data_IF_682224821645
#
_entry.id   IF_682224821645
#
_cell.length_a   1.000
_cell.length_b   1.000
_cell.length_c   1.000
_cell.angle_alpha   90.00
_cell.angle_beta   90.00
_cell.angle_gamma   90.00
#
_symmetry.space_group_name_H-M   'P 1'
#
loop_
_entity.id
_entity.type
_entity.pdbx_description
1 polymer ?
#
# COMPACT_ATOMS: atom_id res chain seq x y z
N UNK A 1 -17.39 -9.08 41.89
CA UNK A 1 -16.71 -9.36 41.28
C UNK A 1 -16.87 -8.42 39.43
N UNK A 2 -15.76 -7.50 39.77
CA UNK A 2 -15.29 -6.80 38.31
C UNK A 2 -15.04 -7.44 36.98
N UNK A 3 -15.46 -7.13 35.92
CA UNK A 3 -14.91 -8.26 35.04
C UNK A 3 -13.72 -6.77 34.79
N UNK A 4 -12.30 -7.27 34.85
CA UNK A 4 -11.27 -6.77 34.42
C UNK A 4 -11.19 -6.67 32.43
N UNK A 5 -12.01 -5.67 31.70
CA UNK A 5 -11.73 -5.78 30.42
C UNK A 5 -10.41 -5.54 30.39
N UNK A 6 -9.65 -6.96 29.63
CA UNK A 6 -7.89 -7.02 29.25
C UNK A 6 -7.86 -5.59 28.39
N UNK A 7 -7.39 -4.69 28.47
CA UNK A 7 -6.93 -3.80 26.95
C UNK A 7 -5.92 -4.94 26.33
N UNK A 8 -6.06 -5.47 25.09
CA UNK A 8 -5.50 -5.95 24.33
C UNK A 8 -4.03 -5.22 24.04
N UNK A 9 -2.97 -5.66 24.66
CA UNK A 9 -1.79 -4.86 23.78
C UNK A 9 -1.95 -4.59 22.50
N UNK A 10 -2.05 -3.45 21.83
CA UNK A 10 -2.22 -3.23 20.40
C UNK A 10 -0.83 -3.95 19.57
N UNK A 11 -0.89 -4.32 18.52
CA UNK A 11 -0.07 -5.17 17.45
C UNK A 11 0.78 -4.14 17.30
N UNK A 12 2.01 -5.04 17.63
CA UNK A 12 3.60 -4.44 17.23
C UNK A 12 3.72 -4.63 15.59
N UNK A 13 2.36 -4.04 14.72
CA UNK A 13 2.51 -4.43 13.31
C UNK A 13 2.10 -3.73 12.70
N UNK A 14 1.86 -3.61 11.30
CA UNK A 14 1.71 -2.41 10.08
C UNK A 14 0.28 -2.47 10.72
N UNK A 15 -0.39 -1.07 10.24
CA UNK A 15 -1.49 -0.62 9.35
C UNK A 15 -1.83 0.00 8.43
N UNK A 16 -2.58 -0.83 7.69
CA UNK A 16 -2.62 -0.20 5.73
C UNK A 16 -3.93 0.57 5.75
N UNK A 17 -3.84 1.53 5.44
CA UNK A 17 -5.07 2.59 5.15
C UNK A 17 -4.74 2.53 3.76
N UNK A 18 -5.93 1.87 3.18
CA UNK A 18 -6.37 1.55 1.50
C UNK A 18 -7.12 0.73 1.33
N UNK A 19 -7.38 0.81 -0.69
CA UNK A 19 -8.73 -0.07 -0.86
C UNK A 19 -8.93 -1.44 -0.65
N UNK A 20 -9.56 -1.67 -0.41
CA UNK A 20 -10.37 -3.00 -0.29
C UNK A 20 -11.73 -2.95 -1.04
N UNK A 21 -11.44 -3.92 -2.58
CA UNK A 21 -12.87 -4.19 -3.39
C UNK A 21 -12.58 -5.40 -3.74
N UNK A 22 -13.41 -5.80 -5.10
CA UNK A 22 -13.72 -6.76 -5.70
C UNK A 22 -13.21 -6.60 -7.20
N UNK A 23 -11.58 -7.67 -7.18
CA UNK A 23 -11.26 -7.64 -9.05
C UNK A 23 -12.10 -8.45 -9.55
N UNK A 24 -12.81 -8.02 -10.62
CA UNK A 24 -13.58 -8.89 -11.47
C UNK A 24 -12.63 -9.19 -12.49
N UNK A 25 -12.32 -10.52 -12.70
CA UNK A 25 -11.64 -10.92 -14.29
C UNK A 25 -12.71 -11.22 -15.67
N UNK A 26 -13.09 -10.63 -16.41
CA UNK A 26 -14.11 -11.02 -17.75
C UNK A 26 -13.31 -11.80 -18.74
N UNK A 27 -13.59 -12.84 -18.76
CA UNK A 27 -12.45 -13.75 -19.50
C UNK A 27 -13.72 -13.33 -21.03
N UNK A 28 -12.54 -14.13 -22.63
CA UNK A 28 -13.29 -13.80 -23.51
C UNK A 28 -14.37 -14.42 -23.73
N UNK A 29 -15.05 -16.10 -23.07
CA UNK A 29 -16.08 -16.60 -23.16
C UNK A 29 -17.60 -15.36 -22.42
N UNK A 30 -16.89 -14.95 -21.70
CA UNK A 30 -18.37 -13.80 -21.18
C UNK A 30 -18.88 -14.33 -19.67
N UNK A 31 -17.36 -15.44 -19.02
CA UNK A 31 -17.61 -15.63 -17.95
C UNK A 31 -16.71 -14.29 -16.95
N UNK A 32 -17.23 -14.86 -15.91
CA UNK A 32 -16.27 -13.79 -14.59
C UNK A 32 -15.83 -14.09 -13.46
N UNK A 33 -14.78 -13.78 -13.46
CA UNK A 33 -14.39 -14.75 -12.18
C UNK A 33 -13.99 -13.32 -11.28
N UNK A 34 -14.07 -13.73 -9.56
CA UNK A 34 -13.90 -12.25 -8.63
C UNK A 34 -12.81 -12.86 -7.96
N UNK A 35 -11.83 -11.60 -7.54
CA UNK A 35 -10.89 -12.30 -6.21
C UNK A 35 -10.86 -10.99 -5.41
N UNK A 36 -10.92 -11.13 -4.46
CA UNK A 36 -10.64 -10.20 -3.37
C UNK A 36 -9.51 -9.55 -4.04
N UNK A 37 -9.42 -7.73 -3.72
CA UNK A 37 -8.30 -7.07 -4.18
C UNK A 37 -8.48 -5.80 -3.65
N UNK A 38 -7.43 -5.00 -4.35
CA UNK A 38 -7.39 -3.65 -3.92
C UNK A 38 -6.13 -3.45 -3.26
N UNK A 39 -5.94 -2.31 -3.08
CA UNK A 39 -4.15 -2.24 -3.18
C UNK A 39 -4.35 -1.98 -1.58
N UNK A 40 -4.93 -1.44 -0.88
CA UNK A 40 -4.82 -1.70 0.54
C UNK A 40 -4.66 -3.33 1.52
N UNK A 41 -5.90 -3.98 0.46
CA UNK A 41 -5.84 -5.34 0.82
C UNK A 41 -4.37 -5.90 0.37
N UNK A 42 -3.94 -5.81 -0.83
CA UNK A 42 -2.91 -6.96 -1.06
C UNK A 42 -1.83 -6.33 -0.33
N UNK A 43 -1.42 -4.74 -0.22
CA UNK A 43 -0.33 -4.95 0.95
C UNK A 43 -0.02 -5.40 2.48
N UNK A 44 -1.75 -5.31 3.05
CA UNK A 44 -1.96 -5.75 4.35
C UNK A 44 -1.65 -7.68 4.35
N UNK A 45 -2.20 -8.18 3.04
CA UNK A 45 -1.59 -9.91 3.04
C UNK A 45 -0.87 -10.19 2.81
N UNK A 46 0.52 -9.22 1.98
CA UNK A 46 1.73 -9.72 1.76
C UNK A 46 2.27 -8.80 3.17
N UNK A 47 1.93 -8.04 3.85
CA UNK A 47 2.96 -8.13 5.20
C UNK A 47 2.37 -9.24 6.23
N UNK A 48 1.64 -9.72 6.08
CA UNK A 48 0.86 -10.90 6.79
C UNK A 48 1.73 -12.10 6.83
N UNK A 49 1.93 -12.30 5.20
CA UNK A 49 2.25 -13.67 4.59
C UNK A 49 4.18 -13.49 5.05
N UNK A 50 4.62 -12.37 5.09
CA UNK A 50 6.30 -11.90 5.80
C UNK A 50 6.16 -12.26 6.81
N UNK A 51 4.95 -12.24 7.91
CA UNK A 51 5.16 -12.50 9.59
C UNK A 51 4.71 -11.62 10.49
N UNK A 52 4.75 -10.28 9.82
CA UNK A 52 4.43 -9.16 10.45
C UNK A 52 2.91 -9.11 10.80
N UNK A 53 2.39 -8.79 12.39
CA UNK A 53 0.91 -8.89 12.06
C UNK A 53 0.13 -7.33 11.39
N UNK A 54 -0.53 -7.57 10.45
CA UNK A 54 -1.61 -6.20 9.70
C UNK A 54 -2.81 -6.52 10.25
N UNK A 55 -3.31 -4.97 9.80
CA UNK A 55 -4.38 -4.44 10.25
C UNK A 55 -4.86 -3.52 9.15
N UNK A 56 -6.00 -4.00 8.21
CA UNK A 56 -6.61 -2.75 6.87
C UNK A 56 -7.26 -1.94 7.77
N UNK A 57 -7.43 -0.70 7.47
CA UNK A 57 -8.51 -0.09 7.60
C UNK A 57 -8.95 0.33 6.06
N UNK A 58 -10.07 0.44 5.78
CA UNK A 58 -10.66 0.84 4.67
C UNK A 58 -12.20 1.05 4.23
N UNK A 59 -13.04 1.75 3.71
CA UNK A 59 -14.14 1.76 3.38
C UNK A 59 -14.87 0.35 3.38
N UNK A 60 -15.60 0.06 4.19
CA UNK A 60 -16.28 -1.37 3.23
C UNK A 60 -17.92 -1.07 3.73
N UNK A 61 -18.89 -1.80 2.67
CA UNK A 61 -20.18 -1.64 2.33
C UNK A 61 -20.85 -2.69 2.98
N UNK A 62 -21.91 -2.43 3.67
CA UNK A 62 -23.08 -3.48 3.87
C UNK A 62 -23.71 -4.36 3.03
N UNK A 63 -23.38 -4.41 1.75
CA UNK A 63 -23.55 -5.19 1.18
C UNK A 63 -23.22 -6.93 0.69
N UNK A 64 -24.21 -7.94 0.70
CA UNK A 64 -23.24 -8.93 0.14
C UNK A 64 -21.39 -9.18 -0.54
N UNK A 65 -20.91 -8.04 -1.24
CA UNK A 65 -19.68 -8.46 -1.86
C UNK A 65 -19.09 -7.92 -0.51
N UNK A 66 -19.22 -6.63 0.18
CA UNK A 66 -18.57 -6.86 1.18
C UNK A 66 -18.32 -7.50 2.59
N UNK A 67 -19.61 -8.31 2.78
CA UNK A 67 -19.55 -9.28 3.91
C UNK A 67 -18.20 -10.27 3.30
N UNK A 68 -18.82 -10.51 2.11
CA UNK A 68 -17.43 -11.70 1.29
C UNK A 68 -16.18 -11.10 0.96
N UNK A 69 -15.87 -9.63 1.16
CA UNK A 69 -14.93 -9.00 1.18
C UNK A 69 -14.38 -9.49 2.70
N UNK A 70 -15.26 -9.29 3.55
CA UNK A 70 -14.65 -8.94 5.51
C UNK A 70 -14.20 -10.52 5.16
N UNK A 71 -14.85 -11.80 4.82
CA UNK A 71 -14.42 -13.13 5.02
C UNK A 71 -13.18 -13.35 4.23
N UNK A 72 -12.80 -13.19 3.31
CA UNK A 72 -11.48 -12.86 2.58
C UNK A 72 -10.87 -12.23 3.74
N UNK A 73 -10.98 -11.07 4.08
CA UNK A 73 -9.30 -10.69 5.03
C UNK A 73 -9.25 -11.16 5.76
N UNK A 74 -10.13 -11.88 7.07
CA UNK A 74 -10.54 -12.50 7.93
C UNK A 74 -9.64 -14.03 7.29
N UNK A 75 -9.37 -14.48 6.89
CA UNK A 75 -9.02 -15.64 5.88
C UNK A 75 -7.72 -15.87 5.84
N UNK A 76 -7.29 -14.38 5.54
CA UNK A 76 -6.07 -13.94 5.18
C UNK A 76 -5.26 -13.62 6.54
N UNK A 77 -6.05 -13.86 7.64
CA UNK A 77 -5.51 -13.50 9.44
C UNK A 77 -4.86 -12.13 9.58
N UNK A 78 -5.37 -11.35 8.49
CA UNK A 78 -5.51 -9.84 8.91
C UNK A 78 -6.78 -9.04 9.59
N UNK A 79 -6.27 -7.87 10.45
CA UNK A 79 -7.48 -7.73 11.03
C UNK A 79 -8.10 -6.15 10.38
N UNK A 80 -9.33 -6.55 9.84
CA UNK A 80 -10.26 -5.70 9.27
C UNK A 80 -10.91 -4.47 10.39
N UNK A 81 -10.44 -3.03 9.85
CA UNK A 81 -11.07 -1.95 10.18
C UNK A 81 -11.89 -1.52 9.76
N UNK A 82 -13.37 -1.86 9.32
CA UNK A 82 -14.16 -1.27 8.92
C UNK A 82 -14.89 -0.03 8.68
N UNK A 83 -14.12 1.39 7.89
CA UNK A 83 -15.04 2.10 8.03
C UNK A 83 -16.38 2.32 7.49
N UNK A 84 -16.91 3.25 7.99
CA UNK A 84 -18.65 3.17 7.63
C UNK A 84 -18.53 3.67 6.10
N UNK A 85 -19.59 2.66 4.99
CA UNK A 85 -19.27 3.68 3.53
C UNK A 85 -21.04 2.76 3.30
N UNK A 86 -21.71 4.09 2.97
CA UNK A 86 -22.92 3.59 2.05
C UNK A 86 -22.89 3.92 1.14
N UNK A 87 -21.61 3.73 -0.50
CA UNK A 87 -21.67 3.61 -1.47
C UNK A 87 -21.94 1.85 -1.79
N UNK A 88 -22.24 1.30 -2.62
CA UNK A 88 -21.57 -0.09 -2.87
C UNK A 88 -20.52 -0.42 -3.03
N UNK A 89 -20.12 -2.13 -2.62
CA UNK A 89 -18.88 -2.57 -2.93
C UNK A 89 -18.22 -1.97 -3.84
N UNK A 90 -16.30 -1.41 -3.77
CA UNK A 90 -16.16 -1.04 -4.99
C UNK A 90 -15.65 -2.23 -5.98
N UNK A 91 -15.95 -2.56 -7.06
CA UNK A 91 -14.92 -3.32 -8.13
C UNK A 91 -13.85 -2.81 -9.43
N UNK A 92 -12.83 -3.70 -9.53
CA UNK A 92 -12.13 -2.77 -10.79
C UNK A 92 -12.14 -4.38 -11.50
N UNK A 93 -13.15 -3.70 -12.68
CA UNK A 93 -13.09 -4.87 -13.86
C UNK A 93 -11.99 -4.99 -14.91
N UNK A 94 -11.44 -6.07 -15.21
CA UNK A 94 -10.46 -6.13 -16.01
C UNK A 94 -10.76 -7.05 -16.90
N UNK A 95 -10.55 -6.77 -18.11
CA UNK A 95 -10.95 -7.51 -19.65
C UNK A 95 -9.70 -7.30 -20.59
N UNK A 96 -9.74 -7.91 -21.63
CA UNK A 96 -8.60 -8.29 -22.64
C UNK A 96 -9.53 -7.58 -23.90
N UNK A 97 -8.32 -5.99 -24.52
CA UNK A 97 -8.86 -5.38 -25.22
C UNK A 97 -7.50 -5.58 -26.00
N UNK A 98 -7.40 -6.21 -27.42
CA UNK A 98 -6.40 -6.72 -28.54
C UNK A 98 -5.46 -6.95 -27.62
N UNK A 99 -5.51 -7.94 -26.66
CA UNK A 99 -4.66 -8.96 -25.84
C UNK A 99 -3.95 -7.96 -24.74
N UNK A 100 -4.20 -6.61 -24.54
CA UNK A 100 -3.62 -5.67 -23.34
C UNK A 100 -4.78 -5.95 -22.29
N UNK A 101 -4.50 -5.84 -20.93
CA UNK A 101 -5.60 -5.83 -19.96
C UNK A 101 -5.68 -4.10 -19.47
N UNK A 102 -7.28 -4.00 -19.87
CA UNK A 102 -7.85 -2.71 -19.36
C UNK A 102 -8.31 -2.95 -18.22
N UNK A 103 -8.35 -1.86 -17.71
CA UNK A 103 -9.18 -2.00 -15.87
C UNK A 103 -10.59 -1.01 -16.08
N UNK A 104 -11.27 -1.08 -15.70
CA UNK A 104 -12.51 -0.12 -15.21
C UNK A 104 -12.98 -0.29 -13.63
N UNK A 105 -12.66 1.39 -13.38
CA UNK A 105 -13.09 1.07 -11.78
C UNK A 105 -14.83 1.59 -11.79
N UNK A 106 -15.07 0.70 -10.74
CA UNK A 106 -16.86 1.27 -10.39
C UNK A 106 -16.64 2.80 -9.89
N UNK A 107 -18.16 3.55 -10.23
CA UNK A 107 -18.22 4.46 -9.54
C UNK A 107 -18.17 4.87 -7.93
N UNK A 108 -18.29 3.63 -7.12
CA UNK A 108 -18.26 3.62 -5.58
C UNK A 108 -16.38 3.99 -5.25
N UNK A 109 -15.78 3.56 -6.28
CA UNK A 109 -14.19 3.69 -6.08
C UNK A 109 -13.96 5.21 -6.24
N UNK A 110 -14.62 5.44 -6.91
CA UNK A 110 -14.67 6.84 -7.95
C UNK A 110 -14.44 7.78 -6.32
N UNK A 111 -15.94 7.08 -6.00
CA UNK A 111 -16.22 8.36 -4.57
C UNK A 111 -16.03 7.96 -3.80
N UNK A 112 -15.45 6.97 -3.19
CA UNK A 112 -14.83 6.43 -2.36
C UNK A 112 -14.08 7.39 -0.71
N UNK A 113 -14.53 7.14 0.36
CA UNK A 113 -14.61 8.20 1.44
C UNK A 113 -13.94 7.68 2.66
N UNK A 114 -12.91 7.93 3.29
CA UNK A 114 -12.53 7.35 4.38
C UNK A 114 -12.94 8.45 5.62
N UNK A 115 -13.52 8.00 6.49
CA UNK A 115 -14.39 8.58 7.38
C UNK A 115 -13.98 7.79 9.02
N UNK A 116 -12.82 9.08 9.37
CA UNK A 116 -12.65 8.03 10.74
C UNK A 116 -13.25 8.88 11.83
N UNK A 117 -13.73 7.69 12.68
CA UNK A 117 -13.73 7.55 14.40
C UNK A 117 -12.89 8.18 15.18
N UNK A 118 -12.96 8.76 16.38
CA UNK A 118 -12.11 8.72 17.11
C UNK A 118 -11.82 6.76 17.51
N UNK A 119 -12.16 5.39 17.48
CA UNK A 119 -12.04 4.71 17.94
C UNK A 119 -10.97 3.91 16.74
N UNK A 120 -11.21 4.66 15.34
CA UNK A 120 -10.70 4.07 14.54
C UNK A 120 -8.97 4.22 14.26
N UNK A 121 -8.99 6.28 14.74
CA UNK A 121 -7.90 6.63 14.87
C UNK A 121 -6.94 5.84 15.88
N UNK A 122 -7.64 5.16 17.29
CA UNK A 122 -6.76 5.21 18.38
C UNK A 122 -6.27 3.34 17.93
N UNK A 123 -7.09 2.29 16.80
CA UNK A 123 -7.12 1.54 16.29
C UNK A 123 -5.57 1.53 15.59
N UNK A 124 -5.38 2.94 14.95
CA UNK A 124 -4.31 2.92 13.38
C UNK A 124 -3.39 3.53 14.68
N UNK A 125 -3.38 4.18 15.91
CA UNK A 125 -2.27 4.23 16.92
C UNK A 125 -1.21 3.12 17.55
N UNK A 126 -2.22 2.05 17.19
CA UNK A 126 -1.79 0.98 17.83
C UNK A 126 -1.01 0.15 17.10
N UNK A 127 -0.22 0.19 15.57
CA UNK A 127 0.93 -0.39 14.80
C UNK A 127 1.95 0.27 15.52
N UNK A 128 2.91 -0.52 14.90
CA UNK A 128 4.39 0.32 14.80
C UNK A 128 4.58 1.36 13.30
N UNK A 129 4.15 0.60 12.26
CA UNK A 129 3.83 1.18 11.36
C UNK A 129 2.39 1.83 10.73
N UNK A 130 2.03 3.08 10.47
CA UNK A 130 0.89 3.23 9.67
C UNK A 130 1.60 3.67 7.88
N UNK A 131 0.62 2.77 7.02
CA UNK A 131 0.98 3.15 5.92
C UNK A 131 -0.02 3.57 4.95
N UNK A 132 -0.31 4.27 4.24
CA UNK A 132 -1.59 4.44 3.21
C UNK A 132 -0.86 4.25 1.92
N UNK A 133 -1.80 3.37 1.30
CA UNK A 133 -1.29 2.64 -0.32
C UNK A 133 -2.72 3.15 -0.88
N UNK A 134 -2.35 3.54 -2.27
CA UNK A 134 -3.36 4.15 -3.19
C UNK A 134 -4.67 4.71 -2.54
N UNK A 135 -4.48 6.36 -2.06
CA UNK A 135 -5.63 7.51 -1.50
C UNK A 135 -5.96 8.27 -2.78
N UNK A 136 -6.96 9.17 -2.46
CA UNK A 136 -7.89 9.38 -3.35
C UNK A 136 -6.70 11.34 -2.52
N UNK A 137 -5.63 11.39 -3.21
CA UNK A 137 -4.64 12.51 -2.74
C UNK A 137 -5.77 14.09 -3.67
N UNK A 138 -6.18 13.73 -4.87
CA UNK A 138 -6.67 14.73 -5.50
C UNK A 138 -8.10 15.29 -4.51
N UNK A 139 -8.56 14.57 -3.28
CA UNK A 139 -9.60 15.14 -2.57
C UNK A 139 -8.62 15.91 -1.08
N UNK A 140 -8.38 17.09 -1.30
CA UNK A 140 -7.78 18.03 -0.36
C UNK A 140 -8.50 17.83 1.61
N UNK A 141 -10.16 17.89 1.18
CA UNK A 141 -10.46 17.76 2.95
C UNK A 141 -9.95 16.32 3.36
N UNK A 142 -10.06 15.19 2.49
CA UNK A 142 -9.70 13.54 2.58
C UNK A 142 -8.21 14.06 3.08
N UNK A 143 -7.83 13.94 2.39
CA UNK A 143 -6.34 14.48 2.97
C UNK A 143 -5.62 15.39 4.20
N UNK A 144 -6.48 16.26 4.32
CA UNK A 144 -6.13 17.02 5.81
C UNK A 144 -7.00 16.53 7.13
N UNK A 145 -7.81 15.10 6.69
CA UNK A 145 -8.46 14.28 7.63
C UNK A 145 -7.26 13.43 8.13
N UNK A 146 -6.92 13.00 7.27
CA UNK A 146 -5.54 11.55 7.08
C UNK A 146 -4.34 12.43 7.82
N UNK A 147 -4.18 13.69 7.47
CA UNK A 147 -3.03 14.41 8.44
C UNK A 147 -3.48 14.37 9.90
N UNK A 148 -4.13 15.04 10.37
CA UNK A 148 -4.73 14.92 11.69
C UNK A 148 -5.06 14.01 11.86
N UNK A 149 -5.09 12.45 11.55
CA UNK A 149 -5.40 11.48 11.91
C UNK A 149 -3.37 10.94 12.61
N UNK A 150 -2.79 11.00 11.62
CA UNK A 150 -1.11 10.76 11.61
C UNK A 150 -0.74 11.52 12.60
N UNK A 151 -1.07 12.79 12.57
CA UNK A 151 -0.39 13.51 13.72
C UNK A 151 -0.71 13.06 14.89
N UNK A 152 -2.12 12.11 15.46
CA UNK A 152 -2.26 11.95 16.51
C UNK A 152 -2.06 10.59 16.87
N UNK A 153 -1.55 9.92 15.72
CA UNK A 153 -0.94 8.44 16.13
C UNK A 153 0.28 8.73 16.42
N UNK A 154 1.16 9.66 16.29
CA UNK A 154 2.54 9.67 16.67
C UNK A 154 3.59 8.19 15.92
N UNK A 155 3.01 7.60 14.84
CA UNK A 155 3.29 6.86 14.41
C UNK A 155 4.84 6.58 12.89
N UNK A 156 5.45 5.85 13.36
CA UNK A 156 6.16 5.84 11.50
C UNK A 156 5.62 5.64 10.43
N UNK A 157 4.91 6.99 9.96
CA UNK A 157 4.09 7.30 8.58
C UNK A 157 4.25 6.94 7.10
N UNK A 158 4.63 6.23 6.50
CA UNK A 158 4.36 5.69 5.19
C UNK A 158 3.71 6.04 4.50
N UNK A 159 4.19 6.46 3.17
CA UNK A 159 3.13 6.78 2.10
C UNK A 159 3.40 6.05 0.49
N UNK A 160 2.53 5.95 -0.07
CA UNK A 160 2.65 5.36 -1.26
C UNK A 160 1.33 5.75 -2.20
N UNK A 161 1.29 6.58 -3.15
CA UNK A 161 0.28 7.14 -3.89
C UNK A 161 0.01 6.08 -4.68
N UNK A 162 0.57 5.21 -5.11
CA UNK A 162 0.16 4.03 -5.98
C UNK A 162 -1.05 4.43 -6.97
N UNK A 163 -0.15 5.57 -7.85
CA UNK A 163 -1.18 6.15 -8.85
C UNK A 163 -1.94 5.56 -10.00
N UNK A 164 -3.58 6.13 -10.14
CA UNK A 164 -4.23 5.45 -11.16
C UNK A 164 -4.65 6.36 -11.80
N UNK A 165 -3.79 6.61 -13.02
CA UNK A 165 -4.21 7.96 -13.71
C UNK A 165 -6.03 8.09 -14.12
N UNK A 166 -6.77 6.62 -14.40
CA UNK A 166 -8.54 6.36 -14.60
C UNK A 166 -9.13 7.38 -12.78
N UNK A 167 -8.67 7.25 -11.61
CA UNK A 167 -8.94 7.57 -10.99
C UNK A 167 -8.81 8.97 -10.04
N UNK A 168 -7.37 9.71 -10.93
CA UNK A 168 -7.14 10.94 -10.42
C UNK A 168 -7.75 11.64 -11.49
N UNK A 169 -8.91 12.73 -10.38
CA UNK A 169 -9.79 13.70 -11.04
C UNK A 169 -8.98 15.02 -11.84
N UNK A 170 -8.14 15.52 -10.85
CA UNK A 170 -6.91 16.19 -10.73
C UNK A 170 -5.97 16.18 -10.81
N UNK A 171 -4.84 16.26 -11.48
CA UNK A 171 -3.66 15.49 -11.53
C UNK A 171 -3.04 16.84 -10.47
N UNK A 172 -3.23 18.45 -10.56
CA UNK A 172 -2.81 19.47 -9.61
C UNK A 172 -3.24 18.87 -8.61
N UNK A 173 -4.07 19.40 -7.91
CA UNK A 173 -4.78 18.83 -6.92
C UNK A 173 -4.14 17.69 -5.86
N UNK A 174 -4.49 16.73 -6.45
CA UNK A 174 -3.26 15.36 -6.06
C UNK A 174 -1.52 15.22 -5.91
N UNK A 175 -0.74 16.27 -6.67
CA UNK A 175 0.45 16.38 -6.44
C UNK A 175 0.05 17.96 -5.38
N UNK A 176 -1.08 18.24 -4.90
CA UNK A 176 -0.79 19.29 -4.02
C UNK A 176 -1.25 18.10 -2.35
N UNK A 177 -1.87 17.61 -2.73
CA UNK A 177 -2.71 16.45 -1.59
C UNK A 177 -1.29 15.84 -1.41
N UNK A 178 -0.23 15.31 -2.42
CA UNK A 178 1.15 14.66 -1.98
C UNK A 178 1.79 15.32 -1.21
N UNK A 179 1.94 16.42 -1.56
CA UNK A 179 3.08 16.98 -1.00
C UNK A 179 2.46 17.32 0.43
N UNK A 180 1.43 17.93 0.52
CA UNK A 180 0.55 18.42 1.70
C UNK A 180 0.29 16.89 2.73
N UNK A 181 0.43 15.77 2.33
CA UNK A 181 0.69 14.16 3.31
C UNK A 181 2.30 14.36 3.42
N UNK A 182 3.17 14.13 2.65
CA UNK A 182 4.86 14.60 2.79
C UNK A 182 5.04 15.63 3.70
N UNK A 183 4.05 16.45 4.54
CA UNK A 183 4.79 17.55 5.31
C UNK A 183 4.60 16.35 6.84
N UNK A 184 4.14 15.23 6.49
CA UNK A 184 3.87 14.38 8.05
C UNK A 184 4.37 13.03 7.80
N UNK A 185 4.96 12.94 6.90
CA UNK A 185 5.46 11.26 6.51
C UNK A 185 6.66 11.09 6.82
N UNK A 186 6.84 10.39 7.06
CA UNK A 186 8.77 9.73 7.66
C UNK A 186 9.30 9.34 5.94
N UNK A 187 8.53 8.14 5.46
CA UNK A 187 8.85 7.89 4.11
C UNK A 187 7.48 7.65 3.11
N UNK A 188 8.56 8.34 1.95
CA UNK A 188 7.39 8.28 0.53
C UNK A 188 8.30 7.11 -0.57
N UNK A 189 7.61 6.33 -0.86
CA UNK A 189 7.45 5.39 -1.95
C UNK A 189 6.87 5.81 -2.79
N UNK A 190 7.71 5.95 -4.34
CA UNK A 190 7.14 6.25 -5.26
C UNK A 190 7.79 5.39 -6.56
N UNK A 191 7.19 4.80 -7.75
CA UNK A 191 7.67 4.88 -8.87
C UNK A 191 7.90 5.89 -9.72
N UNK A 192 8.78 5.31 -11.05
CA UNK A 192 9.03 6.60 -11.89
C UNK A 192 7.70 6.31 -12.68
N UNK A 193 6.88 5.22 -13.15
CA UNK A 193 5.52 5.45 -13.68
C UNK A 193 4.56 6.34 -12.75
N UNK A 194 4.70 6.18 -11.03
CA UNK A 194 4.23 7.56 -10.10
C UNK A 194 4.07 8.49 -11.30
N UNK A 195 5.23 9.32 -10.99
CA UNK A 195 5.73 10.57 -11.44
C UNK A 195 5.55 10.89 -12.66
N UNK A 196 5.53 9.77 -14.06
CA UNK A 196 4.93 10.16 -14.97
C UNK A 196 3.52 10.57 -15.15
N UNK A 197 2.74 9.38 -14.33
CA UNK A 197 1.02 9.74 -14.55
C UNK A 197 0.94 11.07 -13.55
N UNK A 198 1.24 11.78 -13.31
CA UNK A 198 1.14 12.92 -12.27
C UNK A 198 2.11 14.12 -12.75
N UNK A 199 2.84 13.32 -14.23
CA UNK A 199 3.42 14.90 -14.72
C UNK A 199 4.78 15.58 -14.39
N UNK A 200 5.35 14.69 -13.87
CA UNK A 200 6.64 15.30 -12.87
C UNK A 200 7.79 15.36 -14.25
N UNK A 201 8.30 16.23 -14.81
CA UNK A 201 9.51 16.15 -15.32
C UNK A 201 10.24 15.71 -15.23
N UNK A 202 11.06 16.23 -13.92
CA UNK A 202 12.20 15.66 -13.31
C UNK A 202 12.50 14.97 -11.92
N UNK A 203 11.98 13.67 -11.99
CA UNK A 203 12.25 12.89 -10.88
C UNK A 203 12.89 12.78 -9.83
N UNK A 204 14.23 13.67 -10.16
CA UNK A 204 15.16 13.48 -9.14
C UNK A 204 14.76 14.70 -8.46
N UNK A 205 14.33 16.24 -8.90
CA UNK A 205 14.04 17.58 -8.50
C UNK A 205 12.84 17.09 -7.60
N UNK A 206 11.91 16.26 -7.93
CA UNK A 206 10.82 15.55 -7.34
C UNK A 206 11.03 15.09 -5.91
N UNK A 207 12.04 14.21 -5.67
CA UNK A 207 12.67 13.65 -4.73
C UNK A 207 13.30 14.89 -3.65
N UNK A 208 13.83 15.80 -4.35
CA UNK A 208 14.61 16.71 -3.80
C UNK A 208 13.75 17.54 -2.88
N UNK A 209 12.50 17.86 -3.36
CA UNK A 209 11.70 18.46 -3.01
C UNK A 209 10.61 17.59 -1.75
N UNK A 210 10.55 16.70 -1.90
CA UNK A 210 10.00 16.05 -1.15
C UNK A 210 11.27 16.10 0.63
N UNK A 211 12.11 15.47 0.10
CA UNK A 211 13.17 15.31 1.34
C UNK A 211 13.03 16.90 1.82
N UNK A 212 13.05 17.69 1.21
CA UNK A 212 13.04 19.32 1.63
C UNK A 212 12.02 19.64 1.90
N UNK A 213 10.69 18.97 1.76
CA UNK A 213 9.80 19.21 2.64
C UNK A 213 9.55 18.58 4.09
N UNK A 214 10.45 17.99 4.52
CA UNK A 214 10.57 17.06 6.00
C UNK A 214 10.11 15.77 5.38
N UNK A 215 10.40 14.99 4.31
CA UNK A 215 10.16 13.84 3.99
C UNK A 215 11.62 12.89 4.75
N UNK A 216 11.79 12.07 5.60
CA UNK A 216 13.03 11.28 6.02
C UNK A 216 13.81 10.93 5.03
N UNK A 217 12.94 9.50 4.24
CA UNK A 217 13.52 8.91 3.30
C UNK A 217 12.55 8.61 2.04
N UNK A 218 13.14 8.84 0.69
CA UNK A 218 11.74 8.53 -0.56
C UNK A 218 12.48 7.27 -0.94
N UNK A 219 11.67 5.97 -1.03
CA UNK A 219 12.22 4.90 -1.79
C UNK A 219 11.57 5.39 -3.42
N UNK A 220 12.17 5.27 -4.89
CA UNK A 220 12.29 5.62 -5.64
C UNK A 220 12.08 4.37 -6.32
N UNK A 221 11.14 3.72 -7.50
CA UNK A 221 11.46 1.98 -8.01
C UNK A 221 11.41 2.48 -9.02
N UNK A 222 12.15 1.63 -9.76
CA UNK A 222 12.63 2.14 -10.68
C UNK A 222 12.44 0.92 -12.36
N UNK A 223 11.22 0.05 -12.28
CA UNK A 223 10.86 -0.98 -13.05
C UNK A 223 12.03 -1.89 -12.86
N UNK A 224 12.82 -2.15 -14.04
CA UNK A 224 13.44 -3.54 -14.25
C UNK A 224 15.17 -2.92 -13.50
N UNK A 225 15.19 -1.51 -14.01
CA UNK A 225 16.59 -0.96 -13.12
C UNK A 225 16.66 -0.96 -11.41
N UNK A 226 15.75 -1.07 -10.90
CA UNK A 226 15.25 -1.31 -9.46
C UNK A 226 14.75 -0.49 -8.54
N UNK A 227 15.08 -0.16 -7.66
CA UNK A 227 15.33 0.40 -6.74
C UNK A 227 16.62 1.51 -6.39
N UNK A 228 16.25 2.60 -5.84
CA UNK A 228 16.84 3.68 -5.25
C UNK A 228 16.91 4.45 -3.61
N UNK A 229 17.14 4.56 -2.83
CA UNK A 229 17.03 5.09 -1.52
C UNK A 229 17.61 5.96 -1.17
N UNK A 230 16.71 7.16 -0.89
CA UNK A 230 17.36 8.55 -1.23
C UNK A 230 16.70 9.15 0.68
N UNK A 231 18.05 10.27 1.07
CA UNK A 231 17.82 11.03 2.49
C UNK A 231 18.28 12.02 2.20
N UNK A 232 18.01 13.05 2.87
CA UNK A 232 18.93 14.43 2.94
C UNK A 232 20.56 14.11 2.22
N UNK A 233 21.27 13.38 3.13
CA UNK A 233 22.71 13.16 2.77
C UNK A 233 22.73 12.65 1.56
N UNK A 234 21.38 12.25 0.24
CA UNK A 234 21.57 11.68 -1.02
C UNK A 234 21.61 10.27 -0.83
N UNK A 235 21.96 9.71 -2.06
CA UNK A 235 21.21 8.10 -2.13
C UNK A 235 22.10 7.17 -1.50
N UNK A 236 21.63 6.68 -0.35
CA UNK A 236 22.46 5.69 0.96
C UNK A 236 21.93 4.37 0.06
N UNK A 237 21.39 4.09 -0.68
CA UNK A 237 21.50 2.87 -1.18
C UNK A 237 20.78 2.51 -2.51
N UNK A 238 21.30 1.23 -3.22
CA UNK A 238 20.64 0.95 -4.53
C UNK A 238 20.51 -0.33 -4.83
N UNK A 239 19.34 -0.94 -5.19
CA UNK A 239 19.14 -2.29 -5.12
C UNK A 239 18.97 -2.76 -7.04
N UNK A 240 19.68 -3.77 -7.72
CA UNK A 240 19.03 -4.05 -9.09
C UNK A 240 17.77 -4.93 -8.62
N UNK A 241 17.12 -5.40 -9.79
CA UNK A 241 16.08 -6.70 -9.68
C UNK A 241 16.91 -7.70 -10.06
N UNK A 242 17.01 -8.65 -9.08
CA UNK A 242 18.15 -10.05 -9.11
C UNK A 242 17.79 -10.63 -10.34
N UNK A 243 18.36 -11.43 -11.38
CA UNK A 243 18.17 -12.12 -11.74
C UNK A 243 17.41 -13.73 -11.04
N UNK A 244 16.35 -14.36 -11.90
CA UNK A 244 15.69 -15.23 -11.46
C UNK A 244 15.36 -16.21 -12.64
N UNK A 245 14.99 -17.16 -12.05
CA UNK A 245 15.15 -18.53 -13.04
C UNK A 245 13.67 -18.21 -13.09
N UNK A 246 13.41 -18.13 -14.63
CA UNK A 246 11.90 -18.50 -15.70
C UNK A 246 11.42 -17.35 -16.13
N UNK A 247 10.69 -17.01 -17.04
CA UNK A 247 9.73 -15.66 -17.59
C UNK A 247 9.20 -14.74 -15.89
N UNK A 248 9.48 -13.51 -16.32
CA UNK A 248 8.41 -12.57 -15.91
C UNK A 248 6.66 -12.94 -16.66
N UNK A 249 5.90 -13.60 -15.93
CA UNK A 249 4.46 -13.62 -16.71
C UNK A 249 3.40 -12.50 -15.68
N UNK A 250 4.01 -11.64 -14.71
CA UNK A 250 3.07 -10.93 -14.45
C UNK A 250 4.20 -9.54 -13.59
N UNK A 251 3.86 -8.32 -14.30
CA UNK A 251 4.51 -7.28 -12.76
C UNK A 251 2.99 -6.59 -12.05
N UNK A 252 2.37 -6.96 -12.04
CA UNK A 252 1.39 -6.30 -11.34
C UNK A 252 1.98 -7.01 -9.37
N UNK A 253 1.51 -6.42 -8.61
CA UNK A 253 1.78 -6.52 -7.05
C UNK A 253 3.43 -6.17 -7.13
N UNK A 254 4.47 -5.92 -7.93
CA UNK A 254 5.52 -6.02 -7.75
C UNK A 254 5.90 -4.70 -6.85
N UNK A 255 5.40 -3.55 -6.87
CA UNK A 255 5.18 -2.29 -5.70
C UNK A 255 4.95 -2.64 -4.78
N UNK A 256 3.86 -3.49 -4.78
CA UNK A 256 3.19 -4.13 -3.24
C UNK A 256 3.97 -4.72 -2.04
N UNK A 257 4.66 -5.48 -3.04
CA UNK A 257 5.28 -6.53 -2.64
C UNK A 257 6.74 -5.59 -2.02
N UNK A 258 7.56 -4.86 -2.67
CA UNK A 258 8.57 -3.94 -2.73
C UNK A 258 8.18 -2.94 -1.32
N UNK A 259 6.98 -2.72 -1.32
CA UNK A 259 6.62 -1.98 -0.11
C UNK A 259 5.82 -3.15 0.95
N UNK A 260 5.85 -4.00 1.31
CA UNK A 260 5.62 -4.94 2.17
C UNK A 260 6.75 -5.20 2.98
N UNK A 261 7.51 -5.43 2.21
CA UNK A 261 8.93 -5.46 2.38
C UNK A 261 9.91 -4.81 3.45
N UNK A 262 9.44 -3.21 2.83
CA UNK A 262 9.79 -1.87 3.35
C UNK A 262 8.92 -1.92 5.10
N UNK A 263 7.91 -1.90 4.63
CA UNK A 263 7.11 -1.19 5.79
C UNK A 263 7.34 -2.49 7.08
N UNK A 264 7.52 -3.96 6.62
CA UNK A 264 7.90 -5.23 7.83
C UNK A 264 9.36 -4.54 8.25
N UNK A 265 10.42 -4.11 7.28
CA UNK A 265 11.37 -4.10 7.99
C UNK A 265 11.38 -2.73 8.59
N UNK A 266 10.52 -1.57 8.45
CA UNK A 266 10.26 -0.43 9.15
C UNK A 266 10.00 -0.57 10.39
N UNK A 267 9.06 -1.96 10.72
CA UNK A 267 8.09 -2.79 11.95
C UNK A 267 9.18 -3.06 12.66
N UNK A 268 10.35 -3.95 12.16
CA UNK A 268 11.23 -4.38 13.09
C UNK A 268 12.40 -3.63 13.72
N UNK A 269 12.55 -2.78 12.91
CA UNK A 269 14.15 -1.73 13.13
C UNK A 269 13.79 -0.19 13.05
N UNK A 270 12.42 0.11 12.57
CA UNK A 270 12.25 1.63 12.52
C UNK A 270 12.74 2.04 11.07
N UNK A 271 12.92 3.52 10.94
CA UNK A 271 13.13 3.89 9.51
C UNK A 271 14.89 4.70 10.01
N UNK A 272 15.46 4.73 10.89
CA UNK A 272 16.38 5.45 11.30
C UNK A 272 17.53 4.33 10.93
N UNK A 273 17.59 4.00 9.89
CA UNK A 273 18.63 2.48 9.67
C UNK A 273 19.98 3.07 8.78
N UNK A 274 21.27 2.31 9.06
CA UNK A 274 22.19 2.64 8.55
C UNK A 274 22.40 2.33 7.00
N UNK A 275 23.41 2.52 6.31
CA UNK A 275 23.16 2.62 4.87
C UNK A 275 23.77 0.70 4.62
N UNK A 276 24.21 0.30 5.54
CA UNK A 276 24.58 -1.41 5.19
C UNK A 276 23.14 -1.88 5.56
N UNK A 277 21.96 -1.97 6.45
CA UNK A 277 20.51 -2.10 6.66
C UNK A 277 19.93 -1.63 5.53
N UNK A 278 20.00 -0.59 4.84
CA UNK A 278 19.04 -0.26 3.80
C UNK A 278 19.31 -0.85 2.51
N UNK A 279 20.78 -1.09 2.54
CA UNK A 279 21.41 -1.93 0.88
C UNK A 279 20.58 -3.40 1.11
N UNK A 280 20.85 -3.82 2.37
CA UNK A 280 20.11 -5.16 2.83
C UNK A 280 18.44 -5.39 2.88
N UNK A 281 18.08 -4.55 3.23
CA UNK A 281 16.93 -4.31 3.24
C UNK A 281 15.75 -4.18 1.23
N UNK A 282 16.91 -3.32 0.78
CA UNK A 282 16.44 -2.69 -0.76
C UNK A 282 16.54 -3.70 -1.53
N UNK A 283 17.80 -4.54 -1.13
CA UNK A 283 17.97 -6.23 -1.87
C UNK A 283 16.62 -6.93 -1.59
N UNK A 284 16.38 -7.17 -0.05
CA UNK A 284 14.80 -7.77 0.51
C UNK A 284 14.27 -7.81 -0.42
N UNK A 285 13.35 -6.35 -0.88
CA UNK A 285 12.60 -5.63 -1.09
C UNK A 285 12.66 -5.85 -2.49
N UNK A 286 13.51 -5.91 -3.86
CA UNK A 286 13.65 -6.11 -5.25
C UNK A 286 13.64 -8.10 -4.81
N UNK A 287 13.98 -8.45 -4.28
CA UNK A 287 14.22 -10.39 -4.32
C UNK A 287 12.44 -10.51 -4.15
N UNK A 288 11.67 -10.51 -3.27
CA UNK A 288 10.58 -10.66 -3.61
C UNK A 288 9.55 -9.67 -3.87
N UNK A 289 9.42 -8.69 -4.93
CA UNK A 289 9.33 -8.34 -5.96
C UNK A 289 9.84 -9.03 -7.40
N UNK A 290 10.44 -9.35 -7.16
CA UNK A 290 11.27 -10.55 -8.62
C UNK A 290 10.63 -11.46 -8.27
N UNK A 291 10.37 -12.16 -7.33
CA UNK A 291 9.65 -13.84 -7.16
C UNK A 291 7.79 -13.02 -7.43
N UNK A 292 7.72 -12.50 -7.22
CA UNK A 292 5.81 -11.79 -7.38
C UNK A 292 5.93 -11.52 -8.62
N UNK A 293 6.58 -11.22 -9.59
CA UNK A 293 6.47 -11.36 -11.23
C UNK A 293 6.20 -12.40 -12.21
N UNK A 294 7.22 -13.55 -11.13
CA UNK A 294 6.85 -14.87 -11.48
C UNK A 294 5.04 -15.63 -11.22
N UNK A 295 4.50 -14.51 -10.41
CA UNK A 295 3.55 -15.08 -10.52
C UNK A 295 2.37 -14.87 -11.09
N UNK A 296 1.33 -15.35 -11.77
CA UNK A 296 0.32 -14.39 -12.45
C UNK A 296 -0.92 -13.86 -11.41
N UNK A 297 -1.11 -12.92 -11.82
CA UNK A 297 -2.46 -11.44 -11.19
C UNK A 297 -1.43 -11.02 -9.77
N UNK A 298 0.22 -11.06 -9.76
CA UNK A 298 0.63 -10.42 -9.10
C UNK A 298 0.26 -10.94 -7.08
N UNK A 299 -0.37 -11.91 -7.08
CA UNK A 299 -0.88 -12.40 -5.84
C UNK A 299 -0.29 -12.20 -4.89
N UNK A 300 0.41 -11.38 -3.85
CA UNK A 300 0.79 -11.60 -2.38
C UNK A 300 0.36 -12.70 -1.61
N UNK A 301 -0.87 -12.86 -1.75
CA UNK A 301 -1.59 -14.41 -0.80
C UNK A 301 -0.80 -15.72 -1.36
N UNK A 302 -0.52 -15.89 -2.76
CA UNK A 302 0.45 -16.94 -2.80
C UNK A 302 1.70 -16.92 -2.26
N UNK A 303 2.26 -16.13 -1.87
CA UNK A 303 3.71 -16.64 -0.83
C UNK A 303 3.18 -16.92 0.09
N UNK A 304 3.94 -17.97 0.36
CA UNK A 304 4.19 -19.20 1.50
C UNK A 304 4.36 -18.14 2.84
N UNK A 305 3.46 -18.29 3.72
CA UNK A 305 3.64 -18.12 5.12
C UNK A 305 5.02 -18.38 5.83
N UNK A 306 5.96 -17.14 5.86
CA UNK A 306 7.30 -16.76 6.31
C UNK A 306 6.72 -17.89 7.95
N UNK A 307 7.18 -19.14 8.40
CA UNK A 307 7.47 -19.41 9.73
C UNK A 307 8.03 -18.69 10.95
N UNK A 308 7.70 -18.37 11.58
CA UNK A 308 7.84 -17.71 12.80
C UNK A 308 8.99 -18.21 13.61
N UNK A 309 10.52 -17.56 13.19
CA UNK A 309 11.15 -18.35 14.34
C UNK A 309 10.99 -17.92 15.06
N UNK A 310 10.24 -18.87 15.69
CA UNK A 310 10.40 -18.24 17.97
C UNK A 310 11.68 -18.24 18.02
N UNK A 311 12.30 -16.99 18.76
CA UNK A 311 13.21 -16.22 19.55
C UNK A 311 13.03 -16.44 21.35
#
# INVERSE_FOLDING_TARGET
MTASTGAGTAPSGVVVVGDLLADVIENADGTRARHPGGAGFNLAVGVRRLGTPAALVSPVSADGLGDWLREAVTAEDVTLVPLSCALPTGTATSRRVAGEPVYEFSAAIHDRRYAYTAADVATMGGGAVLVVNSYPLDDLDQVQALVDVVRRTGRTFVVDPNVRPTLVRDVAAYRSGLRRLATVADVVKLSLQDLADLHVEDPEQFVAELLRSGVRVVVLTRAADGVSVHTADGVVATAPVPDRPGPVVDTMGAGDATLARLVCGFAEDGVDLDAARWRDLAREAMDLAADICRISGGNLAALRPTERKER
#
